data_IF_127914779323
#
_entry.id   IF_127914779323
#
_cell.length_a   1.000
_cell.length_b   1.000
_cell.length_c   1.000
_cell.angle_alpha   90.00
_cell.angle_beta   90.00
_cell.angle_gamma   90.00
#
_symmetry.space_group_name_H-M   'P 1'
#
loop_
_entity.id
_entity.type
_entity.pdbx_description
1 polymer ?
#
# COMPACT_ATOMS: atom_id res chain seq x y z
N UNK A 1 15.95 -12.38 9.86
CA UNK A 1 15.44 -11.44 9.38
C UNK A 1 14.32 -10.25 9.51
N UNK A 2 14.45 -9.56 10.71
CA UNK A 2 12.77 -8.85 10.54
C UNK A 2 13.05 -7.62 9.24
N UNK A 3 11.79 -7.80 8.97
CA UNK A 3 11.43 -6.70 7.77
C UNK A 3 11.23 -5.26 8.03
N UNK A 4 12.10 -4.58 8.11
CA UNK A 4 12.37 -2.97 8.87
C UNK A 4 10.93 -2.67 8.35
N UNK A 5 10.18 -2.12 9.30
CA UNK A 5 8.91 -1.33 8.85
C UNK A 5 9.20 0.26 8.46
N UNK A 6 8.00 0.53 7.45
CA UNK A 6 7.95 1.86 7.56
C UNK A 6 7.88 2.98 8.58
N UNK A 7 7.77 3.98 9.24
CA UNK A 7 7.35 4.29 10.29
C UNK A 7 7.03 6.17 9.83
N UNK A 8 6.10 6.82 10.75
CA UNK A 8 5.81 8.21 10.58
C UNK A 8 4.81 8.19 9.70
N UNK A 9 4.62 9.50 9.40
CA UNK A 9 3.62 10.34 8.50
C UNK A 9 3.96 9.76 6.50
N UNK A 10 3.02 9.82 5.77
CA UNK A 10 3.38 9.94 4.88
C UNK A 10 2.18 10.97 3.57
N UNK A 11 3.14 11.30 2.66
CA UNK A 11 1.88 12.01 2.13
C UNK A 11 1.32 11.34 0.55
N UNK A 12 0.65 12.08 -0.21
CA UNK A 12 0.02 10.76 -1.20
C UNK A 12 0.33 12.40 -3.01
N UNK A 13 1.37 12.06 -3.46
CA UNK A 13 1.90 13.12 -4.60
C UNK A 13 1.19 12.65 -5.45
N UNK A 14 0.92 11.32 -5.87
CA UNK A 14 -0.42 10.88 -6.99
C UNK A 14 -1.64 10.14 -6.31
N UNK A 15 -2.33 11.19 -5.78
CA UNK A 15 -3.93 10.44 -5.00
C UNK A 15 -4.89 9.93 -6.21
N UNK A 16 -4.90 10.92 -7.00
CA UNK A 16 -6.23 10.31 -8.37
C UNK A 16 -5.28 8.73 -8.73
N UNK A 17 -4.12 8.44 -8.40
CA UNK A 17 -3.52 7.17 -9.28
C UNK A 17 -4.69 5.75 -8.29
N UNK A 18 -4.10 6.33 -6.67
CA UNK A 18 -5.02 5.53 -5.43
C UNK A 18 -5.77 5.90 -5.78
N UNK A 19 -6.64 6.04 -5.62
CA UNK A 19 -8.28 6.72 -5.97
C UNK A 19 -8.90 5.09 -7.28
N UNK A 20 -8.00 5.79 -8.64
CA UNK A 20 -8.08 4.46 -9.46
C UNK A 20 -8.35 3.22 -9.31
N UNK A 21 -6.74 2.51 -8.60
CA UNK A 21 -6.54 1.38 -8.45
C UNK A 21 -7.43 1.05 -7.09
N UNK A 22 -7.74 1.81 -6.14
CA UNK A 22 -8.31 1.56 -5.31
C UNK A 22 -10.01 1.20 -5.77
N UNK A 23 -10.96 1.54 -6.59
CA UNK A 23 -12.09 1.21 -7.41
C UNK A 23 -11.84 0.22 -8.21
N UNK A 24 -10.85 -1.18 -8.69
CA UNK A 24 -10.43 -2.22 -9.48
C UNK A 24 -11.24 -3.41 -8.66
N UNK A 25 -11.57 -3.83 -9.36
CA UNK A 25 -11.46 -5.86 -8.93
C UNK A 25 -10.17 -6.44 -8.80
N UNK A 26 -9.53 -5.64 -7.95
CA UNK A 26 -8.08 -6.53 -7.65
C UNK A 26 -8.20 -6.72 -6.10
N UNK A 27 -7.32 -7.73 -5.35
CA UNK A 27 -7.37 -7.93 -4.53
C UNK A 27 -6.53 -7.01 -3.53
N UNK A 28 -5.75 -6.74 -4.51
CA UNK A 28 -4.63 -5.39 -3.82
C UNK A 28 -5.48 -4.02 -3.31
N UNK A 29 -6.50 -3.92 -4.24
CA UNK A 29 -7.84 -2.66 -3.88
C UNK A 29 -7.49 -2.44 -2.07
N UNK A 30 -7.88 -3.36 -1.50
CA UNK A 30 -7.74 -3.06 -0.50
C UNK A 30 -6.30 -2.12 0.22
N UNK A 31 -5.39 -2.53 -0.06
CA UNK A 31 -3.99 -1.76 0.52
C UNK A 31 -4.29 -0.19 -0.19
N UNK A 32 -4.37 -0.11 -1.41
CA UNK A 32 -4.28 1.47 -1.70
C UNK A 32 -5.96 2.08 -0.45
N UNK A 33 -7.00 1.40 -0.49
CA UNK A 33 -8.12 1.78 0.33
C UNK A 33 -6.98 2.66 1.28
N UNK A 34 -6.64 1.35 2.01
CA UNK A 34 -5.94 1.80 3.00
C UNK A 34 -4.31 3.00 3.10
N UNK A 35 -4.08 3.24 1.99
CA UNK A 35 -3.22 4.14 1.61
C UNK A 35 -4.10 6.01 1.17
N UNK A 36 -5.23 5.36 1.38
CA UNK A 36 -5.86 6.77 0.83
C UNK A 36 -6.61 7.27 2.34
N UNK A 37 -7.11 6.23 3.25
CA UNK A 37 -7.45 6.58 4.73
C UNK A 37 -6.53 6.69 5.43
N UNK A 38 -5.59 6.18 5.13
CA UNK A 38 -4.28 6.40 6.69
C UNK A 38 -3.57 7.57 6.53
N UNK A 39 -2.92 8.41 7.58
CA UNK A 39 -2.29 9.23 7.63
C UNK A 39 -0.59 8.64 7.90
N UNK A 40 -0.62 8.07 8.71
CA UNK A 40 0.61 7.42 8.99
C UNK A 40 1.00 5.57 8.55
N UNK A 41 2.35 5.17 8.07
CA UNK A 41 2.53 3.81 8.03
C UNK A 41 1.70 2.94 8.98
N UNK A 42 2.40 3.16 10.13
CA UNK A 42 1.04 2.33 11.19
C UNK A 42 0.27 2.36 11.25
N UNK A 43 -0.98 3.49 10.84
CA UNK A 43 -2.12 3.40 10.43
C UNK A 43 -2.50 2.61 9.05
N UNK A 44 -1.62 2.45 8.16
CA UNK A 44 -1.74 1.77 6.77
C UNK A 44 -1.72 0.30 7.04
N UNK A 45 -0.83 -0.23 8.06
CA UNK A 45 -0.35 -1.60 8.20
C UNK A 45 -1.55 -1.97 9.11
N UNK A 46 -2.31 -0.87 10.13
CA UNK A 46 -3.74 -1.60 10.94
C UNK A 46 -4.74 -1.71 9.96
N UNK A 47 -4.94 -0.65 9.21
CA UNK A 47 -5.86 -1.01 8.19
C UNK A 47 -5.62 -2.00 6.82
N UNK A 48 -4.19 -2.56 6.46
CA UNK A 48 -4.23 -3.45 5.85
C UNK A 48 -4.04 -4.62 5.85
N UNK A 49 -4.01 -5.15 7.15
CA UNK A 49 -4.25 -6.02 8.12
C UNK A 49 -2.56 -6.78 7.41
N UNK A 50 -2.77 -8.20 8.33
CA UNK A 50 -1.32 -8.89 8.22
C UNK A 50 -1.46 -10.22 6.83
N UNK A 51 -2.76 -10.15 6.02
CA UNK A 51 -2.82 -11.31 5.51
C UNK A 51 -2.40 -10.96 4.20
N UNK A 52 -1.77 -11.74 3.17
CA UNK A 52 -1.20 -11.48 1.52
C UNK A 52 -2.60 -11.47 1.16
N UNK A 53 -2.31 -11.09 0.09
CA UNK A 53 -3.46 -11.23 -1.11
C UNK A 53 -2.50 -12.23 -2.38
N UNK A 54 -3.55 -12.82 -2.89
CA UNK A 54 -2.64 -13.20 -4.11
C UNK A 54 -3.41 -12.80 -5.72
N UNK A 55 -3.00 -11.67 -5.99
CA UNK A 55 -3.67 -11.06 -7.36
C UNK A 55 -3.35 -12.12 -8.49
N UNK A 56 -3.91 -12.12 -9.53
CA UNK A 56 -4.02 -13.08 -10.88
C UNK A 56 -2.74 -12.87 -11.71
N UNK A 57 -2.15 -11.22 -11.53
CA UNK A 57 -1.04 -11.32 -12.63
C UNK A 57 0.38 -10.81 -12.04
N UNK A 58 0.25 -11.51 -10.15
CA UNK A 58 1.76 -11.52 -9.95
C UNK A 58 1.40 -13.02 -9.73
N UNK A 59 3.01 -13.60 -9.32
CA UNK A 59 3.45 -15.35 -8.98
C UNK A 59 3.45 -14.95 -7.74
N UNK A 60 2.91 -14.67 -6.55
CA UNK A 60 3.36 -14.57 -5.01
C UNK A 60 2.10 -14.26 -4.26
N UNK A 61 2.55 -14.14 -3.08
CA UNK A 61 1.65 -13.51 -1.82
C UNK A 61 2.03 -12.10 -2.16
N UNK A 62 1.08 -11.05 -2.05
CA UNK A 62 1.26 -10.13 -1.89
C UNK A 62 1.21 -9.00 -0.60
N UNK A 63 2.05 -8.46 0.42
CA UNK A 63 1.75 -8.38 1.58
C UNK A 63 1.30 -6.84 1.57
N UNK A 64 1.21 -6.16 2.38
CA UNK A 64 1.28 -4.37 2.88
C UNK A 64 2.26 -3.64 2.75
N UNK A 65 3.28 -4.80 3.22
CA UNK A 65 4.38 -4.13 3.15
C UNK A 65 4.91 -4.29 1.93
N UNK A 66 5.02 -5.52 1.11
CA UNK A 66 5.28 -4.94 -0.42
C UNK A 66 4.51 -4.04 -1.53
N UNK A 67 3.11 -3.80 -0.99
CA UNK A 67 2.14 -2.83 -1.83
C UNK A 67 2.85 -1.11 -1.04
N UNK A 68 3.23 -1.18 -0.25
CA UNK A 68 3.52 0.18 0.44
C UNK A 68 5.02 0.59 -0.16
N UNK A 69 6.30 -0.77 -0.54
CA UNK A 69 7.44 -0.77 -0.82
C UNK A 69 7.42 -0.04 -2.63
N UNK A 70 5.80 -0.76 -3.01
CA UNK A 70 5.69 -0.23 -4.41
C UNK A 70 5.39 0.91 -5.10
N UNK A 71 4.12 0.79 -3.91
CA UNK A 71 3.74 2.56 -4.43
C UNK A 71 4.61 3.73 -3.87
N UNK A 72 5.77 3.39 -2.59
CA UNK A 72 6.47 4.50 -2.20
C UNK A 72 7.80 4.73 -3.23
N UNK A 73 8.27 3.11 -3.60
CA UNK A 73 9.89 3.16 -4.13
C UNK A 73 9.52 3.12 -5.71
N UNK A 74 8.60 2.46 -6.52
CA UNK A 74 8.76 2.61 -7.52
C UNK A 74 8.09 3.16 -8.66
N UNK A 75 6.47 3.60 -7.76
CA UNK A 75 5.77 4.45 -8.32
C UNK A 75 5.39 6.14 -7.94
N UNK A 76 5.84 5.98 -7.06
CA UNK A 76 6.20 7.37 -6.12
C UNK A 76 4.54 8.13 -5.59
N UNK A 77 3.58 7.11 -6.09
CA UNK A 77 2.50 7.39 -5.50
C UNK A 77 2.15 8.16 -4.00
N UNK A 78 2.85 7.69 -3.34
CA UNK A 78 3.11 7.67 -1.73
C UNK A 78 4.58 8.07 -1.69
N UNK A 79 4.83 9.42 -0.83
CA UNK A 79 5.86 9.78 -0.11
C UNK A 79 6.23 10.15 1.00
N UNK A 80 6.98 9.81 1.79
CA UNK A 80 7.65 10.11 2.90
C UNK A 80 7.34 11.67 3.23
N UNK A 81 6.87 12.20 4.31
CA UNK A 81 6.86 13.26 4.44
C UNK A 81 7.63 14.18 4.91
#
# INVERSE_FOLDING_TARGET
MAVKRFSGQFRRPDEAMLREKAGYDDPRARFYKAMLEASTYDEYYRLSGDEPVYPRTYKGPVTAHMEIRYARSVRGWIADH
#
